data_IF_071961139194
#
_entry.id   IF_071961139194
#
_cell.length_a   1.000
_cell.length_b   1.000
_cell.length_c   1.000
_cell.angle_alpha   90.00
_cell.angle_beta   90.00
_cell.angle_gamma   90.00
#
_symmetry.space_group_name_H-M   'P 1'
#
loop_
_entity.id
_entity.type
_entity.pdbx_description
1 polymer ?
#
# COMPACT_ATOMS: atom_id res chain seq x y z
N UNK A 1 13.42 -6.98 -20.34
CA UNK A 1 13.67 -6.61 -18.97
C UNK A 1 13.68 -4.55 -19.45
N UNK A 2 13.14 -4.21 -18.13
CA UNK A 2 13.04 -2.76 -18.21
C UNK A 2 14.18 -2.17 -17.32
N UNK A 3 14.90 -1.54 -17.68
CA UNK A 3 15.81 -1.17 -16.35
C UNK A 3 15.19 -0.48 -15.28
N UNK A 4 15.72 -0.47 -14.12
CA UNK A 4 14.98 0.01 -12.64
C UNK A 4 14.99 1.55 -13.14
N UNK A 5 13.94 2.31 -12.73
CA UNK A 5 13.69 3.73 -12.87
C UNK A 5 14.42 4.06 -11.33
N UNK A 6 15.74 4.46 -11.37
CA UNK A 6 16.45 5.02 -10.69
C UNK A 6 16.33 6.68 -10.09
N UNK A 7 15.28 7.17 -8.62
CA UNK A 7 14.56 8.21 -8.74
C UNK A 7 13.50 8.44 -8.06
N UNK A 8 13.02 7.12 -8.53
CA UNK A 8 11.28 6.88 -7.80
C UNK A 8 11.64 7.17 -6.20
N UNK A 9 10.31 8.47 -6.09
CA UNK A 9 10.47 8.62 -4.36
C UNK A 9 9.18 8.06 -3.57
N UNK A 10 8.42 8.48 -4.35
CA UNK A 10 7.02 8.19 -4.13
C UNK A 10 6.13 6.69 -4.79
N UNK A 11 4.77 6.42 -4.42
CA UNK A 11 3.74 5.70 -4.79
C UNK A 11 2.11 6.55 -4.19
N UNK A 12 1.90 6.86 -5.01
CA UNK A 12 0.29 7.38 -4.73
C UNK A 12 -0.68 6.34 -5.43
N UNK A 13 -1.88 6.26 -4.41
CA UNK A 13 -3.34 5.36 -4.96
C UNK A 13 -4.49 5.86 -4.85
N UNK A 14 -5.93 6.07 -5.11
CA UNK A 14 -7.25 6.43 -4.66
C UNK A 14 -6.98 5.25 -3.66
N UNK A 15 -7.98 5.87 -2.86
CA UNK A 15 -8.45 4.46 -1.69
C UNK A 15 -10.23 4.41 -1.96
N UNK A 16 -10.54 2.92 -2.15
CA UNK A 16 -11.45 2.73 -2.59
C UNK A 16 -12.29 1.73 -1.02
N UNK A 17 -13.57 1.45 -1.10
CA UNK A 17 -14.40 0.71 -0.30
C UNK A 17 -13.77 -0.49 0.26
N UNK A 18 -12.67 -1.27 -0.36
CA UNK A 18 -12.03 -2.38 0.45
C UNK A 18 -10.67 -2.04 0.93
N UNK A 19 -10.11 -0.76 0.93
CA UNK A 19 -8.77 -0.17 1.17
C UNK A 19 -9.14 0.42 2.71
N UNK A 20 -10.70 0.78 3.12
CA UNK A 20 -10.56 1.74 4.41
C UNK A 20 -11.75 1.25 5.66
N UNK A 21 -11.67 2.08 6.24
CA UNK A 21 -12.39 1.91 7.93
C UNK A 21 -11.84 0.75 8.84
N UNK A 22 -12.59 0.33 9.54
CA UNK A 22 -12.39 -1.01 10.38
C UNK A 22 -13.04 -2.02 10.00
N UNK A 23 -13.14 -3.62 9.60
CA UNK A 23 -12.90 -4.50 9.14
C UNK A 23 -15.06 -4.38 9.13
N UNK A 24 -15.94 -5.15 8.20
CA UNK A 24 -17.47 -5.62 8.53
C UNK A 24 -17.76 -5.77 9.76
N UNK A 25 -18.94 -4.70 9.92
CA UNK A 25 -19.56 -4.65 11.60
C UNK A 25 -20.51 -5.34 11.59
N UNK A 26 -21.50 -5.89 10.57
CA UNK A 26 -22.66 -6.35 10.45
C UNK A 26 -22.56 -8.14 11.52
N UNK A 27 -24.03 -8.22 12.31
CA UNK A 27 -23.80 -9.29 13.25
C UNK A 27 -23.91 -10.88 12.29
N UNK A 28 -23.09 -11.53 12.97
CA UNK A 28 -22.71 -12.95 12.05
C UNK A 28 -21.58 -12.91 11.07
N UNK A 29 -20.99 -12.19 10.68
CA UNK A 29 -19.77 -12.03 9.59
C UNK A 29 -18.61 -11.59 10.51
N UNK A 30 -17.36 -12.47 9.88
CA UNK A 30 -16.15 -11.84 10.47
C UNK A 30 -15.43 -10.93 9.90
N UNK A 31 -14.92 -10.43 11.04
CA UNK A 31 -14.09 -8.96 10.88
C UNK A 31 -13.36 -9.64 9.64
N UNK A 32 -13.15 -8.28 8.90
CA UNK A 32 -12.14 -8.57 7.67
C UNK A 32 -10.42 -8.02 8.27
N UNK A 33 -9.94 -8.71 8.14
CA UNK A 33 -8.46 -8.27 8.52
C UNK A 33 -7.65 -6.88 7.41
N UNK A 34 -7.35 -6.42 8.33
CA UNK A 34 -6.86 -5.00 8.08
C UNK A 34 -6.29 -4.76 6.92
N UNK A 35 -6.48 -4.74 5.69
CA UNK A 35 -5.67 -4.65 4.73
C UNK A 35 -6.15 -3.77 3.64
N UNK A 36 -5.25 -3.03 3.27
CA UNK A 36 -5.24 -2.43 1.88
C UNK A 36 -5.15 -3.29 0.50
N UNK A 37 -5.82 -3.18 -0.37
CA UNK A 37 -5.08 -3.95 -1.73
C UNK A 37 -4.24 -2.88 -2.46
N UNK A 38 -2.93 -3.75 -2.44
CA UNK A 38 -1.83 -2.65 -4.05
C UNK A 38 -2.10 -3.55 -4.85
N UNK A 39 -2.34 -3.05 -6.11
CA UNK A 39 -2.03 -3.77 -7.54
C UNK A 39 -1.30 -4.59 -7.83
N UNK A 40 -0.98 -5.75 -8.49
CA UNK A 40 0.00 -6.46 -8.53
C UNK A 40 0.94 -5.42 -10.04
N UNK A 41 -0.30 -5.03 -10.70
CA UNK A 41 0.37 -3.98 -11.75
C UNK A 41 1.03 -2.73 -11.28
N UNK A 42 0.39 -2.37 -10.26
CA UNK A 42 1.74 -1.56 -9.70
C UNK A 42 2.84 -1.68 -8.88
N UNK A 43 2.79 -2.68 -8.01
CA UNK A 43 4.17 -3.92 -7.43
C UNK A 43 5.06 -4.57 -8.38
N UNK A 44 4.59 -4.75 -9.15
CA UNK A 44 5.29 -5.03 -10.61
C UNK A 44 5.76 -4.01 -11.73
N UNK A 45 5.34 -3.01 -11.60
CA UNK A 45 5.79 -1.39 -12.38
C UNK A 45 6.78 -0.96 -11.90
N UNK A 46 6.92 -1.17 -10.54
CA UNK A 46 8.31 -0.66 -9.77
C UNK A 46 8.47 -1.63 -8.81
N UNK A 47 9.00 -2.79 -8.61
CA UNK A 47 9.23 -4.01 -7.41
C UNK A 47 10.68 -3.64 -6.58
N UNK A 48 11.53 -3.01 -7.12
CA UNK A 48 11.92 -2.12 -6.02
C UNK A 48 12.20 -0.94 -5.12
N UNK A 49 10.59 -0.33 -5.61
CA UNK A 49 9.96 0.44 -4.27
C UNK A 49 9.22 -0.45 -3.21
N UNK A 50 9.03 -1.26 -3.50
CA UNK A 50 8.68 -2.42 -2.09
C UNK A 50 9.51 -3.62 -1.96
N UNK A 51 10.60 -3.71 -2.33
CA UNK A 51 11.88 -4.57 -2.05
C UNK A 51 11.85 -5.89 -2.63
N UNK A 52 10.61 -5.82 -3.74
CA UNK A 52 9.82 -7.25 -3.94
C UNK A 52 11.05 -7.60 -4.77
N UNK A 53 11.07 -9.42 -5.05
CA UNK A 53 10.59 -9.86 -3.88
C UNK A 53 11.61 -10.36 -3.03
N UNK A 54 12.71 -9.51 -3.03
CA UNK A 54 13.97 -9.90 -2.06
C UNK A 54 13.78 -9.70 -0.41
N UNK A 55 12.99 -8.69 -0.16
CA UNK A 55 12.96 -8.41 1.29
C UNK A 55 11.62 -9.42 1.38
N UNK A 56 11.18 -10.56 0.88
CA UNK A 56 9.92 -11.47 1.08
C UNK A 56 10.03 -12.87 1.10
N UNK A 57 9.70 -13.44 2.32
CA UNK A 57 10.39 -14.65 2.54
C UNK A 57 8.49 -15.75 2.23
N UNK A 58 9.20 -16.52 1.50
CA UNK A 58 8.06 -17.72 1.56
C UNK A 58 7.70 -18.42 2.55
N UNK A 59 5.79 -18.44 2.55
CA UNK A 59 5.49 -18.95 3.41
C UNK A 59 5.59 -20.35 3.02
N UNK A 60 5.74 -21.31 4.21
CA UNK A 60 6.07 -22.69 3.57
C UNK A 60 4.75 -23.90 3.85
N UNK A 61 3.82 -22.93 4.36
CA UNK A 61 2.64 -23.61 4.35
C UNK A 61 1.60 -22.98 2.77
N UNK A 62 2.12 -22.34 1.95
CA UNK A 62 1.67 -22.34 1.16
C UNK A 62 2.40 -21.35 -0.12
N UNK A 63 2.31 -22.50 -1.31
CA UNK A 63 2.86 -21.99 -2.39
C UNK A 63 2.77 -21.05 -3.18
N UNK A 64 3.85 -20.21 -3.88
CA UNK A 64 3.71 -18.49 -4.03
C UNK A 64 3.66 -17.69 -3.38
N UNK A 65 3.05 -17.89 -2.17
CA UNK A 65 2.66 -17.09 -0.97
C UNK A 65 4.10 -16.24 -0.68
N UNK A 66 4.32 -15.11 -0.14
CA UNK A 66 5.46 -14.54 0.64
C UNK A 66 4.90 -13.75 1.11
N UNK A 67 5.69 -13.30 2.56
CA UNK A 67 5.39 -12.29 3.67
C UNK A 67 6.55 -11.56 3.94
N UNK A 68 6.20 -10.19 4.33
CA UNK A 68 7.28 -9.58 4.47
C UNK A 68 6.77 -8.97 5.39
N UNK A 69 7.30 -9.27 7.15
CA UNK A 69 6.58 -9.09 8.36
C UNK A 69 7.34 -7.59 9.02
N UNK A 70 6.80 -7.05 9.91
CA UNK A 70 7.45 -5.61 10.53
C UNK A 70 8.01 -4.37 9.86
N UNK A 71 7.43 -4.44 8.11
CA UNK A 71 7.49 -2.97 7.85
C UNK A 71 7.20 -1.92 8.52
N UNK A 72 8.51 -0.70 9.52
CA UNK A 72 7.97 0.25 9.88
C UNK A 72 7.85 1.10 8.83
N UNK A 73 6.72 1.72 8.93
CA UNK A 73 6.18 3.10 8.11
C UNK A 73 5.39 4.04 8.96
N UNK A 74 5.98 5.24 9.02
CA UNK A 74 5.71 6.50 9.82
C UNK A 74 4.15 7.09 9.08
N UNK A 75 3.21 7.22 10.12
CA UNK A 75 1.93 7.41 9.62
C UNK A 75 1.73 8.44 10.60
N UNK A 76 1.34 9.71 10.60
CA UNK A 76 0.41 11.03 10.81
C UNK A 76 1.72 10.77 12.57
N UNK A 77 3.18 10.76 12.21
CA UNK A 77 3.62 11.01 12.98
C UNK A 77 4.28 9.54 14.52
N UNK A 78 3.40 8.56 14.39
CA UNK A 78 3.66 7.67 14.54
C UNK A 78 3.93 6.22 13.81
N UNK A 79 4.90 5.53 14.26
CA UNK A 79 5.98 4.55 13.59
C UNK A 79 5.10 3.51 14.13
N UNK A 80 4.46 2.47 12.90
CA UNK A 80 3.60 1.21 12.49
C UNK A 80 4.37 0.32 12.22
N UNK A 81 3.73 -0.78 12.92
CA UNK A 81 4.39 -2.10 12.10
C UNK A 81 3.39 -2.84 11.26
N UNK A 82 3.97 -3.07 9.88
CA UNK A 82 3.04 -3.20 8.72
C UNK A 82 3.35 -4.60 8.04
N UNK A 83 2.93 -5.25 8.07
CA UNK A 83 2.73 -6.54 7.09
C UNK A 83 2.42 -6.51 5.69
N UNK A 84 3.47 -7.03 5.11
CA UNK A 84 3.39 -6.78 2.84
C UNK A 84 3.33 -8.57 2.71
N UNK A 85 2.19 -8.55 2.02
CA UNK A 85 1.57 -10.03 1.68
C UNK A 85 1.79 -10.43 0.49
N UNK A 86 2.20 -11.36 -0.14
CA UNK A 86 1.02 -11.69 -1.65
C UNK A 86 0.04 -12.77 -1.24
N UNK A 87 -0.80 -12.68 -1.95
CA UNK A 87 -1.88 -14.20 -1.79
C UNK A 87 -2.11 -15.03 -3.24
N UNK A 88 -1.29 -15.88 -3.82
CA UNK A 88 -1.39 -15.98 -4.48
C UNK A 88 -2.64 -16.57 -5.27
N UNK A 89 -3.55 -17.44 -5.02
CA UNK A 89 -4.57 -17.57 -5.34
C UNK A 89 -5.55 -16.67 -5.37
N UNK A 90 -5.79 -15.20 -5.28
CA UNK A 90 -6.34 -13.84 -4.93
C UNK A 90 -5.28 -13.52 -5.87
N UNK A 91 -4.06 -13.22 -6.18
CA UNK A 91 -3.77 -12.59 -7.25
C UNK A 91 -3.25 -11.20 -6.49
N UNK A 92 -3.45 -10.91 -5.58
CA UNK A 92 -3.07 -9.42 -4.82
C UNK A 92 -1.76 -9.18 -4.09
N UNK A 93 -1.36 -8.59 -3.75
CA UNK A 93 -0.76 -7.67 -2.98
C UNK A 93 -1.32 -6.95 -1.77
N UNK A 94 -0.86 -6.94 -0.51
CA UNK A 94 -1.42 -6.10 -0.09
C UNK A 94 -0.92 -5.90 1.84
N UNK A 95 -1.06 -4.40 2.13
CA UNK A 95 -0.43 -4.08 3.25
C UNK A 95 -1.45 -4.34 4.53
N UNK A 96 -1.26 -5.11 5.55
CA UNK A 96 -2.27 -5.20 6.78
C UNK A 96 -1.49 -4.43 7.88
N UNK A 97 -2.70 -3.73 8.08
CA UNK A 97 -2.29 -2.67 9.55
C UNK A 97 -3.35 -1.72 9.86
N UNK A 98 -4.10 -2.00 11.16
CA UNK A 98 -5.33 -1.50 11.33
C UNK A 98 -5.49 0.22 10.92
N UNK A 99 -4.18 0.46 11.99
CA UNK A 99 -3.72 2.12 12.02
C UNK A 99 -4.23 2.53 10.57
N UNK A 100 -3.00 1.69 9.85
CA UNK A 100 -2.73 2.41 8.24
C UNK A 100 -4.54 2.52 7.63
N UNK A 101 -5.38 1.07 7.69
CA UNK A 101 -6.58 0.67 7.28
C UNK A 101 -7.69 1.92 7.39
N UNK A 102 -7.43 2.38 8.99
CA UNK A 102 -8.71 3.35 9.61
C UNK A 102 -7.99 4.78 9.25
N UNK A 103 -6.94 5.03 8.45
CA UNK A 103 -6.54 6.49 8.60
C UNK A 103 -7.45 7.31 7.68
N UNK A 104 -7.59 6.44 6.53
CA UNK A 104 -8.60 7.27 5.30
C UNK A 104 -10.00 7.00 5.30
N UNK A 105 -10.76 7.83 4.63
CA UNK A 105 -12.09 7.48 3.59
C UNK A 105 -11.66 7.00 2.44
N UNK A 106 -13.10 6.53 1.85
CA UNK A 106 -13.36 6.32 0.09
C UNK A 106 -13.29 7.70 -0.20
N UNK A 107 -12.01 7.63 -1.53
CA UNK A 107 -12.22 8.75 -2.09
C UNK A 107 -10.69 9.65 -2.32
N UNK A 108 -9.87 9.11 -1.11
CA UNK A 108 -8.52 9.95 -0.19
C UNK A 108 -7.60 9.37 -1.23
N UNK A 109 -6.17 9.96 -1.00
CA UNK A 109 -5.06 9.47 -1.35
C UNK A 109 -4.35 8.53 -0.26
N UNK A 110 -3.90 7.67 -0.39
CA UNK A 110 -2.87 7.14 0.08
C UNK A 110 -1.42 7.44 -0.30
N UNK A 111 -0.26 8.48 -0.02
CA UNK A 111 0.84 8.56 -0.50
C UNK A 111 1.77 7.73 0.16
N UNK A 112 2.90 7.23 -0.46
CA UNK A 112 3.43 6.48 0.38
C UNK A 112 5.29 7.03 -0.19
N UNK A 113 6.02 7.71 0.94
CA UNK A 113 7.25 7.40 0.26
C UNK A 113 8.42 6.71 0.97
N UNK A 114 9.21 5.87 -0.41
CA UNK A 114 10.63 6.00 0.36
C UNK A 114 11.63 7.05 1.36
N UNK A 115 11.96 6.41 2.60
CA UNK A 115 13.28 7.40 3.53
C UNK A 115 14.33 6.41 3.01
N UNK A 116 15.37 7.04 2.77
CA UNK A 116 16.88 6.65 2.26
C UNK A 116 17.22 7.04 3.64
N UNK A 117 17.22 7.52 4.52
CA UNK A 117 17.68 7.51 6.30
C UNK A 117 17.00 6.37 7.12
N UNK A 118 17.62 5.36 6.95
CA UNK A 118 17.27 4.53 7.94
C UNK A 118 17.37 4.46 9.60
N UNK A 119 18.54 5.77 9.96
CA UNK A 119 18.21 6.56 11.06
C UNK A 119 17.31 7.08 12.15
N UNK A 120 16.08 7.39 10.96
CA UNK A 120 14.31 7.90 11.69
C UNK A 120 13.62 6.28 12.00
N UNK A 121 14.00 4.95 11.96
CA UNK A 121 13.51 3.95 12.68
C UNK A 121 11.92 3.29 11.61
N UNK A 122 12.32 4.05 10.58
CA UNK A 122 10.90 3.57 9.21
C UNK A 122 11.55 3.44 7.93
N UNK A 123 10.32 2.79 6.95
CA UNK A 123 11.39 2.66 5.94
C UNK A 123 10.61 3.29 4.88
N UNK A 124 8.96 3.42 5.38
CA UNK A 124 8.46 4.62 4.64
C UNK A 124 7.64 5.66 4.87
N UNK A 125 7.39 6.80 4.39
CA UNK A 125 6.41 7.44 4.88
C UNK A 125 5.50 7.27 4.23
N UNK A 126 3.88 7.68 5.13
CA UNK A 126 2.37 7.23 4.70
C UNK A 126 2.34 8.65 5.03
N UNK A 127 1.21 8.96 4.38
CA UNK A 127 0.34 10.31 4.39
C UNK A 127 -1.16 9.86 3.74
N UNK A 128 -2.08 10.19 4.36
CA UNK A 128 -3.32 9.94 3.87
C UNK A 128 -3.78 11.87 3.30
N UNK A 129 -3.95 11.73 2.18
CA UNK A 129 -4.32 13.37 1.78
C UNK A 129 -5.82 12.92 1.57
N UNK A 130 -6.74 14.11 1.78
CA UNK A 130 -8.09 13.78 2.17
C UNK A 130 -8.65 14.27 0.46
N UNK A 131 -9.52 13.98 0.27
CA UNK A 131 -10.39 14.71 -1.06
C UNK A 131 -10.64 16.09 -0.45
N UNK A 132 -10.80 17.22 -1.14
CA UNK A 132 -10.79 18.39 -1.44
C UNK A 132 -10.02 19.65 -1.22
N UNK A 133 -8.33 18.75 -0.15
CA UNK A 133 -7.32 19.59 0.60
C UNK A 133 -6.41 19.95 -0.81
N UNK A 134 -6.03 20.87 -0.78
CA UNK A 134 -5.00 21.69 -2.38
C UNK A 134 -3.80 20.34 -2.59
N UNK A 135 -3.42 19.68 -1.79
CA UNK A 135 -2.37 18.66 -2.49
C UNK A 135 -3.14 18.01 -2.96
N UNK A 136 -4.48 17.10 -2.33
CA UNK A 136 -5.16 16.38 -3.51
C UNK A 136 -5.14 16.51 -4.69
N UNK A 137 -5.44 17.58 -5.51
CA UNK A 137 -5.23 17.94 -6.87
C UNK A 137 -4.06 17.29 -6.92
N UNK A 138 -3.07 17.63 -6.58
CA UNK A 138 -1.82 17.57 -6.66
C UNK A 138 -1.39 16.34 -7.08
N UNK A 139 -1.32 15.27 -5.83
CA UNK A 139 -1.48 13.99 -6.13
C UNK A 139 -2.42 13.06 -6.67
N UNK A 140 -3.42 13.49 -7.01
CA UNK A 140 -4.06 12.89 -8.07
C UNK A 140 -3.94 13.03 -9.05
N UNK A 141 -3.43 13.78 -9.82
CA UNK A 141 -2.81 14.27 -11.06
C UNK A 141 -1.40 13.77 -10.99
N UNK A 142 -1.00 12.50 -10.29
CA UNK A 142 0.04 11.57 -10.38
C UNK A 142 -0.49 9.97 -10.42
N UNK A 143 -2.02 9.94 -9.82
CA UNK A 143 -2.47 9.17 -10.65
C UNK A 143 -3.02 8.41 -11.46
N UNK A 144 -2.13 8.02 -12.83
CA UNK A 144 -2.20 7.94 -13.72
C UNK A 144 -3.07 6.39 -14.38
N UNK A 145 -1.89 5.86 -13.45
CA UNK A 145 -2.31 4.33 -13.68
C UNK A 145 -4.03 3.86 -13.96
N UNK A 146 -4.87 3.52 -14.43
CA UNK A 146 -5.76 2.58 -13.86
C UNK A 146 -5.84 1.05 -13.74
N UNK A 147 -6.48 0.87 -12.38
CA UNK A 147 -6.77 -0.48 -11.88
C UNK A 147 -7.73 -1.29 -12.72
N UNK A 148 -7.26 -2.31 -13.25
CA UNK A 148 -8.32 -3.45 -14.26
C UNK A 148 -9.64 -3.16 -13.71
N UNK A 149 -10.79 -3.15 -13.65
CA UNK A 149 -11.74 -3.84 -12.99
C UNK A 149 -12.20 -2.90 -11.69
N UNK A 150 -11.64 -2.31 -11.71
CA UNK A 150 -11.74 -1.19 -10.25
C UNK A 150 -11.89 0.32 -10.77
N UNK A 151 -12.54 1.39 -9.74
CA UNK A 151 -12.40 2.37 -9.92
C UNK A 151 -11.13 3.25 -9.72
N UNK A 152 -10.39 2.59 -9.13
CA UNK A 152 -8.36 2.93 -8.69
C UNK A 152 -7.74 3.77 -9.63
N UNK A 153 -7.02 4.45 -9.42
CA UNK A 153 -5.43 5.05 -9.79
C UNK A 153 -4.45 4.67 -8.99
N UNK A 154 -3.64 4.78 -9.61
CA UNK A 154 -2.10 4.83 -8.95
C UNK A 154 -1.20 4.95 -9.60
N UNK A 155 -0.16 5.45 -9.19
CA UNK A 155 1.16 5.79 -9.91
C UNK A 155 2.65 6.34 -8.93
N UNK A 156 3.15 6.22 -9.50
CA UNK A 156 4.75 6.39 -9.41
C UNK A 156 5.56 7.61 -9.10
N UNK A 157 5.90 8.52 -8.67
CA UNK A 157 6.95 9.49 -8.99
C UNK A 157 8.47 9.59 -8.39
#
# INVERSE_FOLDING_TARGET
MSKPRTGIKGFVMTLHRTDVGVGQTSTGTSRRSPEIFIPLSARNANPDFWKWPHAFIPDPSKQGKRDRSNVCMSLGGQIISVNMMTWPDKHDFRLRNETLRSAGSIGDIMRVEKVDDLACGFEYYVEIIPEGTTQFSVYRALCTEPVPNSGRYYGYY
#
